data_IF_234722857430
#
_entry.id   IF_234722857430
#
_cell.length_a   1.000
_cell.length_b   1.000
_cell.length_c   1.000
_cell.angle_alpha   90.00
_cell.angle_beta   90.00
_cell.angle_gamma   90.00
#
_symmetry.space_group_name_H-M   'P 1'
#
loop_
_entity.id
_entity.type
_entity.pdbx_description
1 polymer ?
#
# COMPACT_ATOMS: atom_id res chain seq x y z
N UNK A 1 -17.64 19.26 -1.70
CA UNK A 1 -16.23 18.59 -1.62
C UNK A 1 -15.87 16.88 -2.38
N UNK A 2 -15.10 16.78 -2.90
CA UNK A 2 -15.24 15.78 -3.61
C UNK A 2 -15.07 14.93 -1.77
N UNK A 3 -15.28 13.41 -1.70
CA UNK A 3 -14.84 12.70 -0.53
C UNK A 3 -13.81 11.93 -0.92
N UNK A 4 -12.81 11.98 0.12
CA UNK A 4 -11.85 10.22 -0.16
C UNK A 4 -12.40 9.09 0.38
N UNK A 5 -12.25 8.18 -0.74
CA UNK A 5 -12.68 6.71 -0.36
C UNK A 5 -11.25 6.08 -0.33
N UNK A 6 -10.78 5.58 0.75
CA UNK A 6 -9.20 4.93 1.44
C UNK A 6 -9.34 3.52 0.97
N UNK A 7 -8.63 3.24 -0.31
CA UNK A 7 -8.80 1.83 -0.58
C UNK A 7 -6.71 1.15 -0.09
N UNK A 8 -6.75 -0.18 -0.09
CA UNK A 8 -5.50 -0.49 0.05
C UNK A 8 -5.51 -1.62 -0.99
N UNK A 9 -4.34 -2.06 -1.57
CA UNK A 9 -4.07 -2.79 -2.52
C UNK A 9 -2.77 -4.22 -1.65
N UNK A 10 -2.96 -5.06 -0.73
CA UNK A 10 -2.89 -5.87 -0.22
C UNK A 10 -1.87 -6.89 -1.34
N UNK A 11 -1.29 -8.39 -0.81
CA UNK A 11 -0.67 -9.16 -1.46
C UNK A 11 -1.41 -9.50 -2.47
N UNK A 12 -2.64 -10.01 -2.44
CA UNK A 12 -4.01 -10.62 -2.98
C UNK A 12 -5.42 -10.15 -3.14
N UNK A 13 -5.01 -9.25 -2.45
CA UNK A 13 -6.95 -8.16 -2.81
C UNK A 13 -6.41 -6.60 -2.57
N UNK A 14 -7.71 -6.53 -2.89
CA UNK A 14 -8.00 -4.93 -2.72
C UNK A 14 -9.33 -4.66 -1.77
N UNK A 15 -8.09 -4.11 -0.67
CA UNK A 15 -9.35 -3.48 0.61
C UNK A 15 -9.88 -2.35 0.68
N UNK A 16 -11.39 -1.62 0.49
CA UNK A 16 -12.02 -0.57 0.63
C UNK A 16 -12.50 -0.38 1.91
N UNK A 17 -12.24 0.74 2.08
CA UNK A 17 -13.02 1.23 3.67
C UNK A 17 -14.27 1.37 3.60
N UNK A 18 -15.14 0.62 4.24
CA UNK A 18 -16.60 0.99 4.54
C UNK A 18 -17.09 1.77 5.82
N UNK A 19 -17.70 3.30 5.51
CA UNK A 19 -17.68 4.25 6.90
C UNK A 19 -18.86 3.74 7.82
N UNK A 20 -19.85 2.78 6.88
CA UNK A 20 -21.23 2.94 7.42
C UNK A 20 -20.76 1.27 8.38
N UNK A 21 -19.95 0.41 8.27
CA UNK A 21 -19.74 -0.60 8.94
C UNK A 21 -18.21 -0.47 9.49
N UNK A 22 -17.42 0.68 9.88
CA UNK A 22 -16.01 1.51 9.91
C UNK A 22 -14.98 0.04 9.50
N UNK A 23 -15.63 -0.76 8.77
CA UNK A 23 -14.49 -1.90 8.19
C UNK A 23 -13.90 -1.74 6.81
N UNK A 24 -12.87 -2.51 7.16
CA UNK A 24 -12.57 -3.08 5.52
C UNK A 24 -12.72 -4.21 4.77
N UNK A 25 -13.60 -3.73 3.54
CA UNK A 25 -14.28 -4.71 2.82
C UNK A 25 -13.22 -5.00 1.59
N UNK A 26 -12.64 -6.58 1.68
CA UNK A 26 -11.98 -7.59 0.46
C UNK A 26 -12.98 -7.71 -0.66
N UNK A 27 -12.06 -7.37 -1.63
CA UNK A 27 -12.34 -7.24 -3.19
C UNK A 27 -11.28 -8.27 -4.01
N UNK A 28 -11.40 -8.78 -3.99
CA UNK A 28 -10.81 -10.03 -5.04
C UNK A 28 -11.71 -10.44 -6.27
N UNK A 29 -11.55 -10.80 -7.44
CA UNK A 29 -12.00 -11.53 -9.08
C UNK A 29 -12.00 -12.98 -8.73
N UNK A 30 -13.38 -13.45 -9.22
CA UNK A 30 -13.11 -14.80 -9.24
C UNK A 30 -12.23 -15.39 -10.17
N UNK A 31 -11.77 -16.61 -9.55
CA UNK A 31 -11.03 -17.83 -11.02
C UNK A 31 -9.11 -16.80 -11.04
N UNK A 32 -8.87 -16.22 -10.09
CA UNK A 32 -7.59 -15.24 -10.33
C UNK A 32 -6.73 -16.22 -9.16
N UNK A 33 -6.03 -17.08 -10.18
CA UNK A 33 -4.53 -17.99 -9.43
C UNK A 33 -3.55 -16.94 -8.44
N UNK A 34 -2.77 -17.26 -7.59
CA UNK A 34 -1.87 -16.28 -7.51
C UNK A 34 -0.64 -17.33 -7.93
N UNK A 35 -0.14 -16.61 -8.49
CA UNK A 35 0.89 -16.34 -9.66
C UNK A 35 2.76 -16.18 -8.25
N UNK A 36 3.35 -16.84 -8.06
CA UNK A 36 4.68 -16.84 -7.30
C UNK A 36 5.47 -15.32 -7.91
N UNK A 37 5.75 -14.14 -7.50
CA UNK A 37 6.29 -12.98 -7.24
C UNK A 37 5.45 -12.32 -8.36
N UNK A 38 3.91 -12.25 -8.66
CA UNK A 38 3.34 -11.85 -9.83
C UNK A 38 2.30 -11.15 -8.69
N UNK A 39 2.32 -9.50 -8.53
CA UNK A 39 1.14 -9.42 -7.67
C UNK A 39 0.01 -9.68 -8.56
N UNK A 40 -1.74 -10.21 -7.47
CA UNK A 40 -2.34 -10.66 -8.48
C UNK A 40 -3.42 -9.45 -9.55
N UNK A 41 -3.05 -8.50 -8.99
CA UNK A 41 -3.99 -7.05 -9.75
C UNK A 41 -3.31 -7.24 -11.16
N UNK A 42 -2.01 -7.41 -11.75
CA UNK A 42 -1.38 -8.23 -13.01
C UNK A 42 -2.56 -8.95 -14.05
N UNK A 43 -2.95 -9.49 -13.48
CA UNK A 43 -4.61 -10.79 -13.82
C UNK A 43 -5.15 -10.16 -14.58
N UNK A 44 -5.90 -8.45 -13.87
CA UNK A 44 -7.22 -7.80 -14.41
C UNK A 44 -6.50 -7.42 -15.77
N UNK A 45 -5.76 -7.08 -16.63
CA UNK A 45 -5.32 -6.71 -17.65
C UNK A 45 -5.89 -7.32 -18.41
N UNK A 46 -5.63 -9.04 -18.25
CA UNK A 46 -6.46 -9.58 -19.35
C UNK A 46 -7.68 -9.75 -19.64
N UNK A 47 -8.52 -9.31 -18.65
CA UNK A 47 -9.86 -8.83 -18.73
C UNK A 47 -10.33 -7.50 -18.42
N UNK A 48 -9.57 -6.37 -18.73
CA UNK A 48 -9.85 -5.42 -17.71
C UNK A 48 -11.45 -4.79 -17.66
N UNK A 49 -12.12 -4.88 -18.64
CA UNK A 49 -12.99 -3.88 -18.74
C UNK A 49 -14.38 -4.97 -17.87
N UNK A 50 -14.14 -5.85 -17.96
CA UNK A 50 -14.94 -7.22 -16.85
C UNK A 50 -14.40 -6.79 -15.16
N UNK A 51 -13.28 -6.76 -15.00
CA UNK A 51 -12.25 -6.79 -13.80
C UNK A 51 -12.75 -5.00 -13.18
N UNK A 52 -13.04 -4.27 -14.55
CA UNK A 52 -13.34 -2.76 -14.09
C UNK A 52 -15.06 -2.83 -13.76
N UNK A 53 -15.30 -3.19 -14.11
CA UNK A 53 -17.09 -3.89 -13.95
C UNK A 53 -17.36 -4.56 -12.53
N UNK A 54 -16.59 -5.50 -12.34
CA UNK A 54 -17.06 -6.04 -11.23
C UNK A 54 -16.24 -5.11 -9.76
N UNK A 55 -15.23 -4.48 -10.30
CA UNK A 55 -14.77 -3.45 -8.97
C UNK A 55 -16.29 -2.60 -8.92
N UNK A 56 -16.57 -2.21 -10.12
CA UNK A 56 -17.74 -1.01 -9.57
C UNK A 56 -18.75 -1.45 -9.39
N UNK A 57 -19.23 -2.44 -9.28
CA UNK A 57 -20.38 -3.54 -9.03
C UNK A 57 -20.02 -3.46 -7.23
N UNK A 58 -19.09 -3.99 -6.95
CA UNK A 58 -18.51 -3.93 -5.67
C UNK A 58 -18.54 -2.68 -4.88
N UNK A 59 -17.72 -1.88 -5.51
CA UNK A 59 -17.92 -0.42 -4.81
C UNK A 59 -19.23 0.42 -4.56
N UNK A 60 -20.17 0.08 -5.42
CA UNK A 60 -21.66 0.63 -5.52
C UNK A 60 -21.99 -0.15 -4.14
N UNK A 61 -22.04 -1.07 -3.64
CA UNK A 61 -22.57 -1.74 -2.19
C UNK A 61 -22.36 -1.13 -1.19
N UNK A 62 -21.36 -0.03 -0.69
CA UNK A 62 -20.60 0.25 0.21
C UNK A 62 -21.06 1.96 -0.21
N UNK A 63 -20.64 2.60 -1.66
CA UNK A 63 -20.66 3.92 -2.15
C UNK A 63 -21.68 3.67 -3.38
N UNK A 64 -23.03 3.92 -2.54
CA UNK A 64 -24.11 3.59 -3.86
C UNK A 64 -24.43 5.31 -4.73
N UNK A 65 -24.09 6.33 -3.66
CA UNK A 65 -23.92 7.79 -4.50
C UNK A 65 -22.90 8.33 -4.73
N UNK A 66 -23.73 8.96 -6.58
CA UNK A 66 -22.51 9.58 -7.05
C UNK A 66 -20.52 8.86 -6.93
N UNK A 67 -20.51 7.77 -7.01
CA UNK A 67 -19.23 7.35 -6.65
C UNK A 67 -18.28 8.12 -8.29
N UNK A 68 -18.83 8.57 -9.05
CA UNK A 68 -17.73 9.17 -9.82
C UNK A 68 -17.28 10.73 -9.70
N UNK A 69 -17.82 10.91 -8.77
CA UNK A 69 -17.44 12.46 -8.11
C UNK A 69 -15.95 12.36 -6.89
N UNK A 70 -16.16 11.28 -6.30
CA UNK A 70 -15.48 10.95 -4.89
C UNK A 70 -13.75 10.68 -5.52
N UNK A 71 -12.77 10.61 -4.87
CA UNK A 71 -11.45 10.84 -5.07
C UNK A 71 -10.80 9.14 -4.16
N UNK A 72 -10.10 8.09 -4.95
CA UNK A 72 -9.45 6.87 -4.37
C UNK A 72 -8.42 6.96 -3.86
N UNK A 73 -7.98 6.99 -2.57
CA UNK A 73 -6.93 7.52 -1.79
C UNK A 73 -6.49 6.21 -1.46
N UNK A 74 -5.35 5.52 -2.43
CA UNK A 74 -5.44 3.98 -2.43
C UNK A 74 -3.80 3.91 -2.17
N UNK A 75 -3.45 2.86 -1.27
CA UNK A 75 -2.50 2.54 -0.49
C UNK A 75 -2.05 1.74 -1.42
N UNK A 76 -0.42 1.34 -1.91
CA UNK A 76 -0.02 0.40 -2.82
C UNK A 76 1.55 -0.40 -1.66
N UNK A 77 1.24 -1.77 -2.45
CA UNK A 77 2.74 -2.20 -1.85
C UNK A 77 4.01 -1.20 -2.46
N UNK A 78 5.24 -1.07 -1.57
CA UNK A 78 6.24 -0.61 -1.49
C UNK A 78 7.10 -0.85 -2.42
N UNK A 79 6.76 -2.18 -3.26
CA UNK A 79 8.03 -1.99 -4.86
C UNK A 79 7.18 -2.01 -5.74
N UNK A 80 5.76 -1.30 -5.34
CA UNK A 80 4.85 -0.80 -7.09
C UNK A 80 5.73 -0.04 -7.83
N UNK A 81 6.03 -0.74 -9.03
CA UNK A 81 6.54 0.34 -10.08
C UNK A 81 6.45 1.29 -10.85
N UNK A 82 6.89 2.07 -11.34
CA UNK A 82 6.17 3.29 -12.19
C UNK A 82 5.03 2.71 -13.20
N UNK A 83 5.51 1.73 -13.74
CA UNK A 83 4.06 1.28 -15.03
C UNK A 83 3.12 0.43 -13.98
N UNK A 84 2.99 -0.23 -12.90
CA UNK A 84 2.25 -1.03 -12.13
C UNK A 84 1.27 0.78 -11.52
N UNK A 85 1.77 1.46 -11.27
CA UNK A 85 1.25 2.70 -10.55
C UNK A 85 0.20 3.69 -12.03
N UNK A 86 1.23 3.27 -12.78
CA UNK A 86 0.05 3.87 -14.10
C UNK A 86 -0.59 2.91 -14.40
N UNK A 87 -0.41 1.88 -14.38
CA UNK A 87 -1.95 0.84 -14.65
C UNK A 87 -2.89 1.11 -13.35
N UNK A 88 -2.67 0.69 -12.44
CA UNK A 88 -3.81 0.90 -11.11
C UNK A 88 -4.51 2.07 -11.19
N UNK A 89 -4.08 3.15 -11.75
CA UNK A 89 -4.66 4.35 -11.76
C UNK A 89 -5.51 4.14 -12.60
N UNK A 90 -4.93 3.91 -14.15
CA UNK A 90 -5.65 3.77 -14.90
C UNK A 90 -7.15 2.93 -15.02
N UNK A 91 -6.35 2.08 -14.40
CA UNK A 91 -7.94 0.63 -13.59
C UNK A 91 -8.81 1.10 -13.36
N UNK A 92 -8.46 2.11 -12.40
CA UNK A 92 -9.66 2.77 -11.48
C UNK A 92 -10.55 3.99 -11.91
N UNK A 93 -9.28 4.75 -12.46
CA UNK A 93 -10.44 5.73 -13.72
C UNK A 93 -11.07 5.74 -14.41
N UNK A 94 -10.95 4.39 -14.88
CA UNK A 94 -11.61 3.95 -16.25
C UNK A 94 -12.62 3.03 -15.69
N UNK A 95 -12.45 2.63 -14.79
CA UNK A 95 -13.82 2.10 -14.02
C UNK A 95 -15.03 2.74 -13.62
N UNK A 96 -15.37 4.11 -14.16
CA UNK A 96 -16.08 4.86 -13.94
C UNK A 96 -16.44 5.07 -12.04
N UNK A 97 -15.78 4.68 -11.14
CA UNK A 97 -15.83 4.43 -9.85
C UNK A 97 -15.77 6.00 -8.97
N UNK A 98 -14.69 7.10 -10.11
CA UNK A 98 -13.98 7.82 -9.41
C UNK A 98 -13.87 9.02 -10.46
N UNK A 99 -13.82 10.36 -9.56
CA UNK A 99 -12.71 11.63 -10.83
C UNK A 99 -11.81 11.15 -11.03
N UNK A 100 -10.61 10.95 -9.85
CA UNK A 100 -9.38 10.69 -9.82
C UNK A 100 -9.28 9.82 -8.86
N UNK A 101 -7.68 9.83 -8.80
CA UNK A 101 -7.30 8.30 -8.17
C UNK A 101 -5.80 9.44 -7.16
N UNK A 102 -5.70 9.31 -5.72
CA UNK A 102 -4.63 9.51 -5.16
C UNK A 102 -3.98 8.34 -4.78
N UNK A 103 -2.45 8.29 -4.97
CA UNK A 103 -2.09 7.18 -5.07
C UNK A 103 -0.49 7.55 -3.87
N UNK A 104 -0.31 6.24 -3.33
CA UNK A 104 0.73 6.71 -2.17
C UNK A 104 1.18 5.05 -1.45
N UNK A 105 2.48 4.88 -1.06
CA UNK A 105 3.01 3.60 -0.67
C UNK A 105 2.36 3.48 0.62
N UNK A 106 3.05 2.13 0.81
CA UNK A 106 2.02 1.49 2.30
C UNK A 106 3.70 2.13 3.55
N UNK A 107 4.66 2.31 2.85
CA UNK A 107 5.63 3.13 4.00
C UNK A 107 5.26 4.48 4.00
N UNK A 108 5.09 5.29 2.56
CA UNK A 108 5.02 6.98 3.18
C UNK A 108 3.23 6.96 3.85
N UNK A 109 2.48 6.30 4.19
CA UNK A 109 1.32 5.62 5.47
C UNK A 109 1.47 5.71 6.41
N UNK A 110 3.14 5.38 6.60
CA UNK A 110 3.03 4.66 8.05
C UNK A 110 3.23 5.33 9.22
N UNK A 111 3.67 7.01 9.03
CA UNK A 111 3.22 7.67 10.10
C UNK A 111 3.40 8.91 9.63
N UNK A 112 2.49 9.66 10.35
CA UNK A 112 2.06 11.32 10.42
C UNK A 112 2.84 12.34 11.72
N UNK A 113 3.17 11.07 12.54
CA UNK A 113 3.98 11.87 13.35
C UNK A 113 5.42 12.25 13.29
N UNK A 114 5.87 11.29 12.71
CA UNK A 114 7.54 11.84 12.38
C UNK A 114 8.07 11.75 10.77
N UNK A 115 8.08 13.03 10.43
CA UNK A 115 8.67 13.66 9.65
C UNK A 115 10.00 12.53 8.56
N UNK A 116 10.59 12.17 9.61
CA UNK A 116 10.92 10.75 8.99
C UNK A 116 11.71 9.78 9.50
N UNK A 117 11.99 8.68 8.88
CA UNK A 117 11.81 7.71 9.63
C UNK A 117 12.35 6.42 8.38
N UNK A 118 12.82 5.15 8.69
CA UNK A 118 12.80 3.50 8.00
C UNK A 118 11.35 3.23 8.22
N UNK A 119 11.23 2.51 7.24
CA UNK A 119 10.06 1.51 6.25
C UNK A 119 11.06 0.22 6.42
N UNK A 120 10.58 -0.85 7.01
CA UNK A 120 11.19 -2.26 6.20
C UNK A 120 9.43 -3.26 6.30
N UNK A 121 9.15 -3.44 5.22
CA UNK A 121 8.08 -3.87 4.50
C UNK A 121 8.18 -5.00 3.48
N UNK A 122 6.99 -6.37 3.79
CA UNK A 122 7.31 -7.42 2.95
C UNK A 122 6.07 -6.95 1.84
N UNK A 123 6.31 -7.38 0.57
CA UNK A 123 5.21 -7.53 -0.69
C UNK A 123 5.61 -8.89 -1.00
N UNK A 124 4.33 -9.16 -2.15
CA UNK A 124 4.75 -11.01 -2.76
C UNK A 124 6.03 -11.44 -3.33
N UNK A 125 6.89 -10.21 -3.70
CA UNK A 125 7.50 -10.54 -4.39
C UNK A 125 9.35 -9.98 -3.34
N UNK A 126 8.96 -8.70 -2.72
CA UNK A 126 10.38 -8.58 -2.00
C UNK A 126 10.50 -8.03 -0.67
N UNK A 127 11.48 -8.20 0.00
CA UNK A 127 11.48 -7.14 1.87
C UNK A 127 11.90 -5.43 0.90
N UNK A 128 11.12 -4.63 1.38
CA UNK A 128 11.91 -3.22 0.90
C UNK A 128 12.18 -2.45 2.33
N UNK A 129 13.13 -2.08 2.08
CA UNK A 129 13.95 -0.54 2.95
C UNK A 129 13.87 0.40 2.63
N UNK A 130 13.22 1.36 3.39
CA UNK A 130 13.14 2.77 2.29
C UNK A 130 13.40 3.84 3.26
N UNK A 131 13.96 4.73 3.46
CA UNK A 131 14.32 6.07 4.22
C UNK A 131 12.88 6.99 3.75
N UNK A 132 12.08 7.74 4.44
CA UNK A 132 10.75 8.29 4.25
C UNK A 132 11.33 9.49 5.10
N UNK A 133 11.26 11.03 4.03
CA UNK A 133 11.40 12.02 4.51
C UNK A 133 10.52 13.02 4.18
N UNK A 134 10.06 13.95 4.69
CA UNK A 134 8.56 14.78 4.51
C UNK A 134 7.32 13.83 3.88
N UNK A 135 7.00 12.70 3.52
CA UNK A 135 6.37 12.17 3.03
C UNK A 135 7.20 11.83 1.46
N UNK A 136 8.35 12.10 1.89
CA UNK A 136 9.02 11.64 0.54
C UNK A 136 9.82 10.20 0.72
N UNK A 137 9.98 9.28 -0.43
CA UNK A 137 10.70 8.29 -0.07
C UNK A 137 11.91 8.99 -1.04
N UNK A 138 12.94 9.16 -0.13
CA UNK A 138 14.54 9.20 -0.47
C UNK A 138 15.40 8.15 -0.80
N UNK A 139 15.65 7.30 -0.11
CA UNK A 139 16.52 6.56 -0.72
C UNK A 139 15.09 4.32 -0.86
N UNK A 140 15.70 3.72 -1.53
CA UNK A 140 14.47 2.32 -0.97
C UNK A 140 15.98 1.41 -1.83
N UNK A 141 16.17 0.18 -1.49
CA UNK A 141 16.68 -0.84 -1.84
C UNK A 141 15.33 -1.70 -1.50
N UNK A 142 16.02 -2.82 -2.21
CA UNK A 142 14.94 -4.15 -2.42
C UNK A 142 16.01 -5.31 -2.57
N UNK A 143 15.12 -6.59 -1.57
CA UNK A 143 15.74 -7.95 -1.47
C UNK A 143 14.80 -8.95 -1.89
N UNK A 144 15.22 -10.02 -2.56
CA UNK A 144 14.28 -11.37 -2.96
C UNK A 144 14.24 -12.03 -1.58
N UNK A 145 12.29 -12.31 -1.67
CA UNK A 145 11.68 -11.94 0.05
C UNK A 145 11.92 -13.68 -0.52
N UNK A 146 12.46 -14.63 -1.09
CA UNK A 146 12.90 -16.06 -0.79
C UNK A 146 14.57 -16.08 -0.48
N UNK A 147 15.36 -15.43 -0.43
CA UNK A 147 17.16 -15.29 -0.17
C UNK A 147 17.27 -14.07 0.42
N UNK A 148 16.66 -12.90 1.28
CA UNK A 148 17.31 -11.89 2.07
C UNK A 148 17.34 -12.95 3.38
N UNK A 149 18.53 -11.70 3.77
CA UNK A 149 19.10 -11.99 5.03
C UNK A 149 18.76 -10.93 5.78
N UNK A 150 18.20 -10.88 7.37
CA UNK A 150 17.32 -9.50 7.86
C UNK A 150 18.78 -9.07 8.48
N UNK A 151 19.75 -9.77 9.06
CA UNK A 151 20.44 -8.88 9.99
C UNK A 151 21.96 -8.26 9.17
N UNK A 152 21.72 -8.41 8.01
CA UNK A 152 22.06 -7.76 6.53
C UNK A 152 21.78 -6.43 6.24
N UNK A 153 20.18 -6.45 5.69
CA UNK A 153 19.21 -5.58 6.15
C UNK A 153 19.32 -5.07 7.01
N UNK A 154 19.06 -4.80 8.16
CA UNK A 154 19.39 -3.91 9.50
C UNK A 154 20.77 -3.20 9.35
N UNK A 155 22.09 -3.93 8.86
CA UNK A 155 22.28 -3.14 9.03
C UNK A 155 22.79 -1.99 7.51
N UNK A 156 22.29 -2.41 6.58
CA UNK A 156 21.51 -1.43 5.49
C UNK A 156 21.17 -0.56 5.72
N UNK A 157 20.10 -0.89 6.74
CA UNK A 157 19.24 0.67 7.25
C UNK A 157 20.22 1.67 7.42
N UNK A 158 21.32 1.26 8.57
CA UNK A 158 21.87 2.36 9.01
C UNK A 158 23.01 3.13 7.97
N UNK A 159 22.96 2.82 6.95
CA UNK A 159 23.55 3.25 5.55
C UNK A 159 22.94 3.89 4.48
N UNK A 160 21.44 4.05 4.45
CA UNK A 160 20.48 3.72 3.18
C UNK A 160 20.82 5.29 2.31
N UNK A 161 21.08 5.79 3.35
CA UNK A 161 20.74 7.22 2.84
C UNK A 161 22.10 8.33 3.25
N UNK A 162 22.66 9.28 3.25
CA UNK A 162 23.70 10.37 3.67
C UNK A 162 22.99 10.56 5.02
N UNK A 163 21.64 11.22 4.77
CA UNK A 163 20.84 12.58 5.89
C UNK A 163 20.13 11.50 6.71
N UNK A 164 20.84 10.62 6.81
CA UNK A 164 20.23 9.09 7.95
C UNK A 164 21.14 9.58 9.28
N UNK A 165 20.68 10.30 10.59
CA UNK A 165 21.16 9.90 11.67
C UNK A 165 20.14 9.35 12.92
N UNK A 166 20.79 7.94 11.97
CA UNK A 166 20.31 6.55 12.60
C UNK A 166 19.86 6.52 14.11
N UNK A 167 20.60 6.81 15.13
CA UNK A 167 20.41 6.92 16.06
C UNK A 167 18.81 7.39 16.65
N UNK A 168 18.39 8.75 16.13
CA UNK A 168 17.70 9.33 15.80
C UNK A 168 16.42 9.52 14.92
N UNK A 169 16.58 8.27 13.77
CA UNK A 169 15.45 7.80 12.67
C UNK A 169 15.09 7.14 13.59
N UNK A 170 13.26 7.16 13.62
CA UNK A 170 12.56 5.44 14.26
C UNK A 170 12.50 4.68 12.70
N UNK A 171 12.41 3.75 12.76
CA UNK A 171 12.37 2.46 12.24
C UNK A 171 10.99 1.76 12.58
N UNK A 172 10.32 1.49 11.85
CA UNK A 172 8.81 1.12 11.50
C UNK A 172 9.34 -0.42 10.54
N UNK A 173 8.45 -1.06 11.35
CA UNK A 173 8.35 -2.34 10.69
C UNK A 173 7.08 -3.05 10.20
N UNK A 174 6.55 -2.73 9.34
CA UNK A 174 5.38 -2.89 8.45
C UNK A 174 4.62 -4.49 8.33
N UNK A 175 3.75 -4.35 9.55
CA UNK A 175 3.24 -6.08 9.58
C UNK A 175 2.10 -6.12 8.84
N UNK A 176 1.78 -5.45 8.18
CA UNK A 176 0.41 -5.45 7.61
C UNK A 176 0.20 -6.86 7.07
N UNK A 177 1.38 -7.96 6.48
CA UNK A 177 1.02 -9.39 5.79
C UNK A 177 1.14 -9.93 6.71
N UNK A 178 1.54 -9.85 7.99
CA UNK A 178 1.74 -10.71 9.12
C UNK A 178 3.08 -11.64 8.97
N UNK A 179 4.08 -11.09 7.85
CA UNK A 179 5.17 -11.62 7.70
C UNK A 179 6.28 -11.17 7.72
N UNK A 180 6.56 -10.60 8.91
CA UNK A 180 7.51 -9.74 9.79
C UNK A 180 8.23 -10.07 10.41
N UNK A 181 8.14 -11.50 11.11
CA UNK A 181 8.88 -11.79 12.41
C UNK A 181 10.23 -11.84 12.67
N UNK A 182 10.99 -12.24 11.23
CA UNK A 182 12.76 -11.43 11.19
C UNK A 182 13.29 -10.35 11.76
N UNK A 183 11.93 -9.36 11.65
CA UNK A 183 11.98 -8.06 11.37
C UNK A 183 11.85 -7.20 12.83
N UNK A 184 11.24 -8.28 13.90
CA UNK A 184 10.71 -7.40 15.05
C UNK A 184 11.67 -6.73 15.92
N UNK A 185 13.34 -7.65 15.90
CA UNK A 185 14.15 -6.75 17.43
C UNK A 185 14.61 -5.47 16.49
N UNK A 186 14.24 -5.02 15.48
CA UNK A 186 14.90 -3.76 14.52
C UNK A 186 14.22 -2.80 15.14
N UNK A 187 12.58 -2.66 15.20
CA UNK A 187 11.99 -1.22 15.44
C UNK A 187 10.83 -1.35 15.60
N UNK A 188 9.75 -0.46 15.57
CA UNK A 188 8.78 -1.23 16.46
C UNK A 188 8.15 -1.05 14.91
N UNK A 189 7.48 -2.53 15.58
CA UNK A 189 6.32 -3.27 14.88
C UNK A 189 4.84 -2.50 14.33
N UNK A 190 3.92 -2.24 13.54
CA UNK A 190 2.86 -1.74 12.87
C UNK A 190 2.22 -2.97 12.37
N UNK A 191 1.32 -3.28 13.41
CA UNK A 191 0.32 -3.85 13.29
C UNK A 191 -0.88 -3.54 12.16
N UNK A 192 -1.58 -4.89 11.22
CA UNK A 192 -2.13 -4.80 10.50
C UNK A 192 -3.52 -3.88 10.69
N UNK A 193 -3.86 -3.76 11.98
CA UNK A 193 -5.09 -3.01 12.61
C UNK A 193 -4.53 -1.65 13.08
N UNK A 194 -3.32 -1.46 13.89
CA UNK A 194 -2.93 0.19 13.59
C UNK A 194 -2.81 0.69 12.25
N UNK A 195 -2.39 0.23 10.81
CA UNK A 195 -2.03 0.56 9.79
C UNK A 195 -3.21 0.72 8.88
N UNK A 196 -4.77 0.08 9.46
CA UNK A 196 -6.00 0.15 9.05
C UNK A 196 -6.37 1.45 9.37
N UNK A 197 -6.23 1.29 10.63
CA UNK A 197 -6.75 2.68 11.18
C UNK A 197 -6.26 3.89 10.75
N UNK A 198 -4.70 3.72 11.26
CA UNK A 198 -4.13 4.94 10.09
C UNK A 198 -5.08 5.35 9.07
N UNK A 199 -5.13 4.41 7.98
CA UNK A 199 -5.75 4.38 6.52
C UNK A 199 -6.75 5.06 6.51
N UNK A 200 -7.58 3.98 6.94
CA UNK A 200 -9.32 4.89 7.24
C UNK A 200 -9.37 6.64 7.43
N UNK A 201 -8.90 6.97 8.19
CA UNK A 201 -8.64 8.58 8.43
C UNK A 201 -8.16 9.46 7.12
N UNK A 202 -7.80 8.85 6.44
CA UNK A 202 -6.92 9.66 5.17
C UNK A 202 -7.71 10.28 4.21
N UNK A 203 -7.16 11.88 3.90
CA UNK A 203 -7.76 12.37 3.24
C UNK A 203 -7.05 12.67 2.29
N UNK A 204 -7.52 13.42 1.09
CA UNK A 204 -6.94 14.17 0.21
C UNK A 204 -5.98 15.11 0.20
N UNK A 205 -6.05 16.10 1.16
CA UNK A 205 -4.91 17.29 1.70
C UNK A 205 -3.72 16.77 1.78
N UNK A 206 -3.66 15.18 2.38
CA UNK A 206 -2.94 14.07 3.16
C UNK A 206 -2.01 13.40 1.75
N UNK A 207 -2.33 13.34 0.83
CA UNK A 207 -2.08 12.10 -0.28
C UNK A 207 -1.05 13.43 -1.41
#
# INVERSE_FOLDING_TARGET
>A
MAKAIPIIITNTNILLYDKASEEFKPFSLQGVESQPNIPFYHSFAKKIAESQHYFKEFLKQYYPKKANKNILAIIVPDDTSPLESIFINEFFVNSGTCKAVAQMTMAQALSKEHSQYISISKSSRNVVLQYIRNNEIKASRYYDRNTYIAPKISEDAKRLHIDIEYENTPIFINNFNLDMDDFFGIGTVITPKEFMDKIAQIDVEKI
#
